data_IF_036554117622
#
_entry.id   IF_036554117622
#
_cell.length_a   1.000
_cell.length_b   1.000
_cell.length_c   1.000
_cell.angle_alpha   90.00
_cell.angle_beta   90.00
_cell.angle_gamma   90.00
#
_symmetry.space_group_name_H-M   'P 1'
#
loop_
_entity.id
_entity.type
_entity.pdbx_description
1 polymer ?
#
# COMPACT_ATOMS: atom_id res chain seq x y z
N UNK A 1 35.92 -4.90 -18.33
CA UNK A 1 35.76 -5.89 -17.36
C UNK A 1 34.40 -6.40 -17.83
N UNK A 2 34.00 -7.81 -17.47
CA UNK A 2 32.35 -7.98 -17.91
C UNK A 2 31.86 -8.24 -16.71
N UNK A 3 30.99 -7.37 -16.32
CA UNK A 3 30.12 -6.93 -15.51
C UNK A 3 28.61 -7.87 -15.80
N UNK A 4 28.24 -8.42 -16.61
CA UNK A 4 26.81 -9.04 -16.81
C UNK A 4 27.19 -10.10 -16.50
N UNK A 5 26.43 -11.03 -15.85
CA UNK A 5 26.48 -12.26 -15.55
C UNK A 5 27.06 -12.87 -14.18
N UNK A 6 28.21 -11.54 -13.75
CA UNK A 6 28.82 -11.74 -12.24
C UNK A 6 28.51 -11.32 -11.20
N UNK A 7 29.54 -11.47 -10.19
CA UNK A 7 29.31 -11.09 -8.90
C UNK A 7 28.79 -9.31 -8.89
N UNK A 8 29.43 -9.06 -9.82
CA UNK A 8 28.95 -7.37 -9.76
C UNK A 8 27.59 -7.06 -10.17
N UNK A 9 26.77 -8.03 -10.68
CA UNK A 9 25.24 -7.26 -10.87
C UNK A 9 24.59 -7.41 -9.43
N UNK A 10 24.86 -7.94 -8.21
CA UNK A 10 24.30 -7.53 -6.81
C UNK A 10 24.84 -6.79 -6.16
N UNK A 11 25.85 -5.73 -6.60
CA UNK A 11 26.96 -4.70 -6.34
C UNK A 11 25.94 -3.47 -5.96
N UNK A 12 24.48 -3.57 -6.87
CA UNK A 12 23.75 -2.12 -7.21
C UNK A 12 22.54 -2.07 -5.94
N UNK A 13 22.15 -3.21 -5.91
CA UNK A 13 20.81 -3.45 -4.87
C UNK A 13 21.88 -3.72 -3.28
N UNK A 14 23.09 -3.75 -3.03
CA UNK A 14 23.53 -4.07 -1.49
C UNK A 14 23.95 -2.96 -1.41
N UNK A 15 24.10 -1.84 -2.74
CA UNK A 15 24.87 -0.35 -1.81
C UNK A 15 23.45 0.66 -1.60
N UNK A 16 22.83 0.02 -2.91
CA UNK A 16 20.98 0.78 -2.36
C UNK A 16 20.49 0.48 -0.72
N UNK A 17 20.67 -0.79 -0.64
CA UNK A 17 20.28 -1.22 0.66
C UNK A 17 21.09 -0.84 1.79
N UNK A 18 22.38 -1.22 1.58
CA UNK A 18 23.39 -0.22 3.07
C UNK A 18 23.22 0.88 2.84
N UNK A 19 23.26 1.45 2.31
CA UNK A 19 23.15 3.40 1.89
C UNK A 19 21.88 3.57 2.84
N UNK A 20 20.56 3.10 2.28
CA UNK A 20 19.28 3.16 3.04
C UNK A 20 19.23 3.03 4.73
N UNK A 21 19.91 1.80 4.90
CA UNK A 21 20.09 1.55 6.66
C UNK A 21 21.36 2.56 6.95
N UNK A 22 22.14 3.12 6.72
CA UNK A 22 22.95 3.83 7.26
C UNK A 22 22.44 5.35 7.06
N UNK A 23 21.75 6.04 6.09
CA UNK A 23 21.64 7.27 5.88
C UNK A 23 20.35 7.56 6.22
N UNK A 24 19.07 6.27 6.41
CA UNK A 24 17.59 6.01 6.73
C UNK A 24 17.30 7.31 5.70
N UNK A 25 17.57 7.38 4.47
CA UNK A 25 17.02 8.20 3.34
C UNK A 25 17.00 6.71 2.53
N UNK A 26 15.83 6.60 1.44
CA UNK A 26 15.27 5.59 0.61
C UNK A 26 15.64 6.19 -1.06
N UNK A 27 15.04 7.37 -1.14
CA UNK A 27 15.64 7.91 -2.39
C UNK A 27 16.45 8.31 -2.75
N UNK A 28 17.40 8.77 -2.30
CA UNK A 28 19.00 9.18 -3.08
C UNK A 28 19.66 7.33 -2.67
N UNK A 29 19.40 6.59 -2.05
CA UNK A 29 19.96 5.47 -1.80
C UNK A 29 19.45 4.37 -3.11
N UNK A 30 18.08 4.37 -3.16
CA UNK A 30 17.85 3.68 -4.70
C UNK A 30 18.34 4.19 -5.70
N UNK A 31 18.12 5.96 -6.42
CA UNK A 31 18.57 6.59 -6.66
C UNK A 31 20.67 5.99 -7.63
N UNK A 32 20.92 6.30 -6.41
CA UNK A 32 22.64 5.68 -6.36
C UNK A 32 22.37 4.52 -6.81
N UNK A 33 21.74 3.95 -6.28
CA UNK A 33 21.52 2.33 -7.04
C UNK A 33 21.71 1.74 -8.49
N UNK A 34 20.19 2.60 -8.91
CA UNK A 34 20.70 2.67 -10.44
C UNK A 34 21.44 3.79 -11.40
N UNK A 35 22.15 4.24 -10.84
CA UNK A 35 23.01 4.85 -11.21
C UNK A 35 24.19 3.78 -11.49
N UNK A 36 24.53 3.16 -10.18
CA UNK A 36 25.70 1.91 -10.17
C UNK A 36 25.03 1.20 -11.42
N UNK A 37 24.27 0.61 -11.17
CA UNK A 37 23.89 -0.98 -11.68
C UNK A 37 23.59 0.14 -13.40
N UNK A 38 23.29 1.13 -13.60
CA UNK A 38 23.39 1.37 -15.09
C UNK A 38 24.90 1.53 -15.48
N UNK A 39 25.95 1.95 -14.58
CA UNK A 39 26.97 2.31 -15.19
C UNK A 39 28.01 0.86 -15.88
N UNK A 40 27.57 0.15 -14.53
CA UNK A 40 27.84 -0.98 -14.46
C UNK A 40 27.33 -1.92 -16.06
N UNK A 41 26.31 -2.10 -16.74
CA UNK A 41 25.21 -2.16 -17.62
C UNK A 41 25.86 -1.37 -18.67
N UNK A 42 26.21 -0.64 -19.41
CA UNK A 42 26.46 0.46 -20.27
C UNK A 42 28.08 0.38 -20.28
N UNK A 43 28.77 -0.73 -19.41
CA UNK A 43 31.08 -0.28 -19.38
C UNK A 43 31.18 0.88 -19.25
N UNK A 44 30.44 1.97 -18.07
CA UNK A 44 31.12 3.33 -17.93
C UNK A 44 30.11 4.29 -19.42
N UNK A 45 29.74 3.96 -20.19
CA UNK A 45 29.65 4.85 -21.06
C UNK A 45 28.40 5.49 -20.87
N UNK A 46 29.01 7.08 -20.63
CA UNK A 46 28.33 8.21 -20.24
C UNK A 46 26.74 8.73 -20.69
N UNK A 47 26.68 8.51 -22.33
CA UNK A 47 25.50 8.51 -22.90
C UNK A 47 24.72 7.55 -22.58
N UNK A 48 25.11 6.43 -23.24
CA UNK A 48 24.51 5.25 -22.74
C UNK A 48 23.68 5.07 -21.41
N UNK A 49 24.67 5.08 -20.41
CA UNK A 49 23.71 5.38 -18.95
C UNK A 49 23.15 6.61 -18.69
N UNK A 50 23.05 7.72 -19.50
CA UNK A 50 22.59 8.35 -19.26
C UNK A 50 21.20 7.79 -19.66
N UNK A 51 21.20 7.62 -21.08
CA UNK A 51 20.15 7.21 -21.63
C UNK A 51 19.41 5.59 -20.80
N UNK A 52 20.05 4.54 -20.66
CA UNK A 52 19.50 3.94 -19.56
C UNK A 52 18.25 3.98 -17.96
N UNK A 53 19.14 5.37 -17.75
CA UNK A 53 18.38 5.59 -16.68
C UNK A 53 17.64 6.18 -16.33
N UNK A 54 17.08 7.34 -18.20
CA UNK A 54 16.04 8.39 -18.21
C UNK A 54 15.30 7.00 -19.50
N UNK A 55 15.61 6.70 -19.72
CA UNK A 55 14.59 5.79 -21.39
C UNK A 55 14.09 4.53 -20.57
N UNK A 56 15.24 3.51 -20.15
CA UNK A 56 14.63 2.18 -19.48
C UNK A 56 14.62 2.41 -18.24
N UNK A 57 14.71 3.23 -17.79
CA UNK A 57 14.60 3.30 -16.21
C UNK A 57 13.69 3.62 -15.75
N UNK A 58 13.40 5.33 -15.46
CA UNK A 58 12.35 6.19 -15.15
C UNK A 58 11.47 6.12 -16.11
N UNK A 59 11.34 6.06 -17.65
CA UNK A 59 10.25 6.41 -18.27
C UNK A 59 9.47 5.37 -17.99
N UNK A 60 10.48 4.26 -18.46
CA UNK A 60 9.47 3.07 -18.20
C UNK A 60 9.10 2.63 -17.16
N UNK A 61 9.86 2.49 -16.25
CA UNK A 61 9.01 2.16 -14.89
C UNK A 61 8.11 3.39 -14.90
N UNK A 62 7.46 4.50 -14.93
CA UNK A 62 6.47 5.28 -14.97
C UNK A 62 5.64 4.78 -15.70
N UNK A 63 6.26 4.35 -17.08
CA UNK A 63 5.11 3.81 -18.17
C UNK A 63 4.17 2.82 -17.82
N UNK A 64 5.11 1.24 -17.51
CA UNK A 64 4.39 0.71 -17.47
C UNK A 64 3.54 0.20 -16.22
N UNK A 65 3.62 1.14 -15.00
CA UNK A 65 3.08 1.21 -13.92
C UNK A 65 1.95 2.55 -13.83
N UNK A 66 2.18 3.03 -14.79
CA UNK A 66 0.70 4.25 -14.85
C UNK A 66 -0.30 3.52 -14.21
N UNK A 67 -0.73 2.47 -13.99
CA UNK A 67 -2.70 2.14 -13.54
C UNK A 67 -2.34 1.93 -12.22
N UNK A 68 -1.18 1.75 -11.63
CA UNK A 68 -0.84 1.37 -10.34
C UNK A 68 -1.06 3.08 -9.60
N UNK A 69 0.20 3.79 -10.02
CA UNK A 69 0.86 5.27 -9.65
C UNK A 69 -0.82 6.04 -9.91
N UNK A 70 -2.05 5.99 -11.10
CA UNK A 70 -3.24 6.39 -11.07
C UNK A 70 -4.05 6.08 -9.76
N UNK A 71 -4.24 4.76 -9.58
CA UNK A 71 -4.66 4.04 -8.47
C UNK A 71 -4.50 4.50 -6.94
N UNK A 72 -3.29 4.99 -6.71
CA UNK A 72 -2.83 5.34 -5.57
C UNK A 72 -2.87 6.50 -5.44
N UNK A 73 -3.45 7.47 -6.24
CA UNK A 73 -3.82 8.46 -6.40
C UNK A 73 -5.25 9.21 -6.05
N UNK A 74 -5.91 8.03 -6.64
CA UNK A 74 -7.19 7.77 -6.27
C UNK A 74 -7.62 7.42 -4.69
N UNK A 75 -7.39 6.37 -4.30
CA UNK A 75 -6.67 6.07 -3.30
C UNK A 75 -6.85 7.39 -2.18
N UNK A 76 -5.45 8.04 -2.28
CA UNK A 76 -4.92 9.18 -1.50
C UNK A 76 -6.06 10.44 -1.78
N UNK A 77 -6.97 10.67 -3.07
CA UNK A 77 -7.88 11.47 -2.90
C UNK A 77 -9.54 11.14 -1.67
N UNK A 78 -9.59 9.83 -1.46
CA UNK A 78 -10.55 9.31 -1.22
C UNK A 78 -9.90 9.32 0.42
N UNK A 79 -9.06 8.56 0.78
CA UNK A 79 -8.70 9.27 2.05
C UNK A 79 -8.50 10.49 2.20
N UNK A 80 -8.31 11.66 1.33
CA UNK A 80 -8.33 13.04 1.34
C UNK A 80 -9.88 13.58 2.01
N UNK A 81 -10.98 12.99 1.24
CA UNK A 81 -12.03 13.12 1.17
C UNK A 81 -12.89 12.44 1.93
N UNK A 82 -12.69 11.30 2.84
CA UNK A 82 -13.37 10.99 3.98
C UNK A 82 -12.55 11.68 5.42
N UNK A 83 -11.45 12.09 5.43
CA UNK A 83 -10.86 12.77 6.10
C UNK A 83 -11.44 14.10 6.32
N UNK A 84 -11.70 14.71 5.64
CA UNK A 84 -12.22 15.91 5.15
C UNK A 84 -13.81 16.18 5.70
N UNK A 85 -14.12 14.87 5.17
CA UNK A 85 -15.82 14.86 5.54
C UNK A 85 -16.05 14.42 7.14
N UNK A 86 -14.34 13.98 7.74
CA UNK A 86 -14.59 13.81 9.62
C UNK A 86 -15.24 12.61 9.40
N UNK A 87 -15.06 11.51 8.71
CA UNK A 87 -15.45 9.92 8.92
C UNK A 87 -14.23 9.79 9.94
N UNK A 88 -12.95 9.68 9.78
CA UNK A 88 -12.27 8.76 10.75
C UNK A 88 -12.19 9.52 12.04
N UNK A 89 -12.41 11.14 12.45
CA UNK A 89 -12.87 11.54 13.36
C UNK A 89 -13.72 11.13 14.28
N UNK A 90 -15.11 10.54 13.51
CA UNK A 90 -16.56 10.13 14.15
C UNK A 90 -16.01 9.12 14.49
N UNK A 91 -15.47 7.94 13.78
CA UNK A 91 -14.93 6.95 14.30
C UNK A 91 -14.31 6.51 15.57
N UNK A 92 -13.17 7.38 15.45
CA UNK A 92 -12.46 8.14 16.87
C UNK A 92 -13.37 8.09 17.81
N UNK A 93 -14.20 9.12 17.31
CA UNK A 93 -15.35 9.41 18.43
C UNK A 93 -16.12 8.05 19.76
N UNK A 94 -16.56 6.98 18.33
CA UNK A 94 -16.73 5.92 18.70
C UNK A 94 -16.37 4.98 19.22
N UNK A 95 -15.36 4.68 18.88
CA UNK A 95 -14.06 3.87 19.29
C UNK A 95 -13.80 4.19 20.56
N UNK A 96 -13.73 5.65 21.17
CA UNK A 96 -13.81 6.16 22.23
C UNK A 96 -14.50 5.71 23.29
N UNK A 97 -15.77 6.22 23.04
CA UNK A 97 -17.04 5.61 23.36
C UNK A 97 -17.08 3.71 23.51
N UNK A 98 -16.78 3.55 23.03
CA UNK A 98 -17.20 1.57 22.74
C UNK A 98 -15.79 1.26 23.41
N UNK A 99 -14.68 1.65 23.20
CA UNK A 99 -13.42 1.27 23.34
C UNK A 99 -13.29 1.71 24.99
N UNK A 100 -12.80 0.43 26.26
CA UNK A 100 -12.70 1.06 27.22
C UNK A 100 -11.31 0.46 27.90
N UNK A 101 -10.51 -0.49 26.92
CA UNK A 101 -10.06 -0.97 27.44
C UNK A 101 -8.53 -1.23 26.49
N UNK A 102 -7.38 -0.87 26.94
CA UNK A 102 -6.13 -0.42 26.82
C UNK A 102 -6.02 -2.08 25.16
N UNK A 103 -5.67 -3.02 25.75
CA UNK A 103 -6.18 -4.44 24.72
C UNK A 103 -7.19 -3.87 23.79
N UNK A 104 -8.16 -3.73 24.37
CA UNK A 104 -9.22 -3.39 23.60
C UNK A 104 -9.00 -2.18 21.82
N UNK A 105 -8.12 -1.49 22.66
CA UNK A 105 -8.08 -0.64 21.31
C UNK A 105 -6.67 -1.32 20.61
N UNK A 106 -5.67 -1.93 20.76
CA UNK A 106 -4.56 -2.32 19.87
C UNK A 106 -5.54 -3.58 19.21
N UNK A 107 -6.87 -4.26 20.05
CA UNK A 107 -6.98 -5.41 18.70
C UNK A 107 -8.84 -4.68 17.80
N UNK A 108 -8.64 -3.80 18.59
CA UNK A 108 -9.27 -2.61 17.25
C UNK A 108 -8.46 -2.29 16.39
N UNK A 109 -7.20 -1.63 16.61
CA UNK A 109 -6.25 -1.30 15.63
C UNK A 109 -6.04 -2.46 14.50
N UNK A 110 -5.98 -3.71 15.17
CA UNK A 110 -5.84 -4.95 14.29
C UNK A 110 -6.98 -5.17 13.34
N UNK A 111 -8.11 -5.11 13.78
CA UNK A 111 -9.03 -5.88 13.35
C UNK A 111 -9.63 -4.66 12.24
N UNK A 112 -9.18 -3.41 12.56
CA UNK A 112 -9.30 -2.10 11.35
C UNK A 112 -8.71 -2.39 10.32
N UNK A 113 -7.11 -2.51 10.71
CA UNK A 113 -5.85 -3.03 9.77
C UNK A 113 -6.81 -4.12 8.76
N UNK A 114 -7.08 -5.01 9.47
CA UNK A 114 -7.51 -6.44 8.22
C UNK A 114 -8.98 -6.24 7.31
N UNK A 115 -9.52 -5.21 8.15
CA UNK A 115 -10.66 -4.56 7.13
C UNK A 115 -10.26 -3.88 6.09
N UNK A 116 -9.36 -3.13 6.19
CA UNK A 116 -8.93 -2.51 4.93
C UNK A 116 -7.56 -2.87 4.37
N UNK A 117 -7.82 -4.66 3.93
CA UNK A 117 -6.68 -5.13 3.10
C UNK A 117 -6.20 -4.98 1.72
N UNK A 118 -7.19 -3.54 0.86
CA UNK A 118 -6.93 -3.81 -0.48
C UNK A 118 -5.67 -3.34 -0.75
N UNK A 119 -4.93 -2.29 0.09
CA UNK A 119 -3.48 -2.02 -0.17
C UNK A 119 -3.01 -1.03 1.01
N UNK A 120 -1.91 -1.71 1.36
CA UNK A 120 -1.14 -1.49 2.15
C UNK A 120 -0.43 -0.08 2.63
N UNK A 121 -0.55 0.78 1.81
CA UNK A 121 -0.40 2.59 2.23
C UNK A 121 -1.63 2.97 2.47
N UNK A 122 -2.72 2.45 1.74
CA UNK A 122 -4.17 3.17 2.11
C UNK A 122 -4.19 2.49 3.82
N UNK A 123 -4.34 1.37 3.88
CA UNK A 123 -4.11 0.84 5.35
C UNK A 123 -3.37 1.62 6.22
N UNK A 124 -2.24 2.23 6.29
CA UNK A 124 -1.36 2.87 6.96
C UNK A 124 -2.11 3.95 7.16
N UNK A 125 -2.58 4.68 6.11
CA UNK A 125 -2.96 6.42 6.38
C UNK A 125 -4.57 6.28 6.95
N UNK A 126 -5.23 4.92 6.79
CA UNK A 126 -6.54 5.32 7.17
C UNK A 126 -6.33 4.54 8.82
N UNK A 127 -5.81 3.40 9.05
CA UNK A 127 -6.28 2.78 10.11
C UNK A 127 -4.91 4.24 11.47
N UNK A 128 -4.41 4.73 10.81
CA UNK A 128 -3.46 5.49 11.27
C UNK A 128 -3.69 6.64 12.18
N UNK A 129 -4.90 7.71 10.85
CA UNK A 129 -5.14 8.39 11.24
C UNK A 129 -6.67 8.31 12.17
N UNK A 130 -7.39 7.47 12.13
CA UNK A 130 -8.60 6.57 12.56
C UNK A 130 -8.44 6.47 13.99
N UNK A 131 -7.17 5.55 14.42
CA UNK A 131 -7.19 5.17 15.82
C UNK A 131 -6.02 5.47 16.67
N UNK A 132 -5.57 6.75 15.95
CA UNK A 132 -4.61 7.64 16.56
C UNK A 132 -5.02 8.51 17.86
N UNK A 133 -6.53 9.32 17.88
CA UNK A 133 -7.15 9.09 19.07
C UNK A 133 -7.32 8.35 19.97
N UNK A 134 -8.17 7.07 19.92
CA UNK A 134 -7.91 6.15 20.41
C UNK A 134 -7.10 5.63 21.76
N UNK A 135 -5.73 5.23 20.74
CA UNK A 135 -4.83 4.72 21.29
C UNK A 135 -4.25 6.18 22.02
N UNK A 136 -4.08 6.90 21.93
CA UNK A 136 -3.97 8.16 22.64
C UNK A 136 -4.45 8.48 24.06
N UNK A 137 -5.52 7.89 24.33
CA UNK A 137 -6.71 8.23 25.10
C UNK A 137 -6.20 7.07 26.14
N UNK A 138 -6.13 5.48 25.80
CA UNK A 138 -5.24 4.38 26.19
C UNK A 138 -4.37 4.38 26.40
N UNK A 139 -3.41 5.98 26.19
CA UNK A 139 -1.74 5.89 26.29
C UNK A 139 -1.18 4.60 26.37
N UNK A 140 -1.52 4.33 24.94
CA UNK A 140 -1.10 3.47 23.89
C UNK A 140 0.58 4.49 23.35
N UNK A 141 1.47 4.14 23.41
CA UNK A 141 2.63 4.97 22.34
C UNK A 141 2.63 5.09 21.00
N UNK A 142 2.70 5.76 20.55
CA UNK A 142 3.02 6.18 19.06
C UNK A 142 3.54 5.24 18.13
N UNK A 143 5.07 5.06 18.65
CA UNK A 143 5.84 3.74 17.90
C UNK A 143 5.11 2.25 18.27
N UNK A 144 4.30 2.41 19.26
CA UNK A 144 3.35 0.69 19.43
C UNK A 144 2.21 1.01 18.37
N UNK A 145 1.69 2.29 17.92
CA UNK A 145 0.26 2.13 17.34
C UNK A 145 1.05 1.84 15.86
N UNK A 146 2.17 2.52 15.27
CA UNK A 146 3.00 2.40 14.32
C UNK A 146 3.48 1.12 14.42
N UNK A 147 3.78 0.06 14.91
CA UNK A 147 4.30 -0.94 14.65
C UNK A 147 2.91 -1.58 14.26
N UNK A 148 1.29 -1.53 15.05
CA UNK A 148 0.85 -2.46 15.18
C UNK A 148 -0.04 -1.84 13.29
N UNK A 149 0.16 -0.88 13.11
CA UNK A 149 -0.44 -0.37 11.23
C UNK A 149 0.50 -1.25 10.52
N UNK A 150 1.84 -1.14 11.05
CA UNK A 150 2.78 -1.76 9.74
C UNK A 150 2.55 -3.23 9.72
N UNK A 151 2.61 -3.92 10.98
CA UNK A 151 2.86 -5.24 11.11
C UNK A 151 1.42 -6.08 10.57
N UNK A 152 0.25 -4.90 10.20
CA UNK A 152 -1.01 -5.38 10.28
C UNK A 152 -1.24 -5.41 8.49
N UNK A 153 -0.83 -3.97 8.06
CA UNK A 153 -1.06 -3.43 6.67
C UNK A 153 -0.22 -4.73 5.80
N UNK A 154 0.47 -4.85 5.62
CA UNK A 154 1.36 -5.51 4.63
C UNK A 154 0.96 -7.21 4.62
N UNK A 155 1.18 -7.55 5.88
CA UNK A 155 0.66 -9.07 6.04
C UNK A 155 -0.62 -9.50 5.26
N UNK A 156 -1.22 -8.35 5.91
CA UNK A 156 -2.75 -8.68 5.30
C UNK A 156 -3.03 -8.90 3.85
N UNK A 157 -2.44 -7.60 3.53
CA UNK A 157 -2.34 -7.87 1.26
C UNK A 157 -1.40 -8.82 0.86
N UNK A 158 -0.94 -9.40 1.65
CA UNK A 158 -0.14 -10.66 1.03
C UNK A 158 -0.81 -11.73 1.71
N UNK A 159 -1.85 -11.98 1.61
CA UNK A 159 -3.41 -13.04 1.93
C UNK A 159 -4.40 -12.53 1.43
N UNK A 160 -4.54 -11.73 1.25
CA UNK A 160 -5.52 -11.03 0.75
C UNK A 160 -5.73 -10.88 -1.14
N UNK A 161 -6.98 -12.02 -1.57
CA UNK A 161 -6.81 -11.94 -3.09
C UNK A 161 -7.18 -10.81 -3.88
N UNK A 162 -7.81 -9.71 -3.27
CA UNK A 162 -8.10 -8.80 -3.78
C UNK A 162 -7.57 -7.82 -3.57
N UNK A 163 -5.93 -7.39 -3.46
CA UNK A 163 -5.26 -6.77 -3.04
C UNK A 163 -4.17 -6.26 -4.17
N UNK A 164 -3.76 -5.21 -3.46
CA UNK A 164 -2.62 -4.36 -4.55
C UNK A 164 -1.56 -6.01 -4.98
N UNK A 165 -0.94 -6.13 -3.91
CA UNK A 165 -0.08 -7.34 -3.83
C UNK A 165 -0.29 -8.57 -4.68
N UNK A 166 -2.01 -9.05 -4.65
CA UNK A 166 -2.18 -9.84 -5.47
C UNK A 166 -2.03 -9.66 -6.80
N UNK A 167 -2.12 -8.80 -6.97
CA UNK A 167 -1.95 -8.06 -8.79
C UNK A 167 -0.61 -7.99 -8.83
N UNK A 168 0.26 -7.26 -8.13
CA UNK A 168 1.48 -7.59 -8.47
C UNK A 168 2.22 -8.77 -8.37
N UNK A 169 1.75 -9.73 -7.50
CA UNK A 169 2.21 -11.45 -7.81
C UNK A 169 1.90 -12.32 -8.68
N UNK A 170 0.76 -11.83 -9.05
CA UNK A 170 0.00 -12.37 -10.34
C UNK A 170 0.37 -12.05 -11.70
N UNK A 171 0.99 -10.59 -11.67
CA UNK A 171 1.76 -10.31 -12.72
C UNK A 171 3.39 -10.89 -13.29
N UNK A 172 4.21 -11.17 -11.92
CA UNK A 172 5.23 -12.03 -11.95
C UNK A 172 5.27 -12.98 -12.08
N UNK A 173 3.59 -13.95 -12.12
CA UNK A 173 3.63 -15.49 -12.08
C UNK A 173 3.73 -15.39 -13.73
N UNK A 174 2.75 -14.74 -14.48
CA UNK A 174 2.86 -14.38 -16.29
C UNK A 174 3.54 -14.24 -16.48
N UNK A 175 5.10 -14.29 -15.88
CA UNK A 175 6.24 -13.94 -16.97
C UNK A 175 7.04 -15.43 -16.52
N UNK A 176 6.45 -16.21 -15.89
CA UNK A 176 7.15 -17.43 -15.31
C UNK A 176 6.64 -18.98 -16.11
N UNK A 177 5.73 -18.61 -17.38
CA UNK A 177 5.20 -19.78 -17.89
C UNK A 177 4.94 -20.81 -17.26
N UNK A 178 4.15 -20.82 -15.50
CA UNK A 178 3.86 -21.88 -15.12
C UNK A 178 2.61 -22.54 -15.10
N UNK A 179 2.34 -22.26 -16.23
CA UNK A 179 0.50 -23.48 -16.65
C UNK A 179 -0.33 -22.77 -15.58
N UNK A 180 -0.19 -22.26 -14.83
CA UNK A 180 -1.11 -21.66 -13.87
C UNK A 180 -1.39 -19.90 -13.68
N UNK A 181 -2.94 -19.87 -13.51
CA UNK A 181 -2.89 -18.21 -13.26
C UNK A 181 -2.03 -17.56 -12.22
N UNK A 182 -1.88 -16.31 -11.84
CA UNK A 182 -0.97 -15.52 -11.20
C UNK A 182 -1.93 -15.74 -9.42
N UNK A 183 -3.06 -15.30 -10.21
CA UNK A 183 -4.06 -15.32 -8.73
C UNK A 183 -4.31 -16.79 -8.02
N UNK A 184 -3.85 -17.94 -9.05
CA UNK A 184 -4.08 -19.67 -8.01
C UNK A 184 -2.63 -19.48 -7.59
N UNK A 185 -1.62 -19.18 -8.25
CA UNK A 185 -0.46 -19.37 -6.93
C UNK A 185 -0.47 -18.70 -5.83
N UNK A 186 -1.03 -17.38 -6.28
CA UNK A 186 -1.35 -16.47 -5.01
C UNK A 186 -1.65 -17.11 -4.13
N UNK A 187 -3.27 -17.54 -4.18
CA UNK A 187 -4.39 -18.48 -3.58
C UNK A 187 -3.45 -19.32 -2.81
N UNK A 188 -3.21 -20.11 -3.89
CA UNK A 188 -2.21 -21.47 -3.03
C UNK A 188 -0.81 -21.38 -2.08
N UNK A 189 -0.07 -19.74 -2.62
CA UNK A 189 0.52 -19.35 -1.74
C UNK A 189 0.52 -19.06 -0.30
N UNK A 190 -0.76 -18.76 -0.10
CA UNK A 190 -1.41 -17.85 1.15
C UNK A 190 -0.96 -18.85 2.40
N UNK A 191 -1.46 -20.10 2.54
CA UNK A 191 -0.93 -21.45 3.77
C UNK A 191 0.56 -21.17 3.53
N UNK A 192 1.35 -21.21 2.52
CA UNK A 192 2.36 -20.94 2.91
C UNK A 192 3.21 -19.74 3.39
N UNK A 193 2.40 -18.35 3.30
CA UNK A 193 3.07 -17.34 4.09
C UNK A 193 3.23 -17.13 5.27
N UNK A 194 4.20 -17.94 6.07
CA UNK A 194 4.32 -17.86 7.17
C UNK A 194 4.97 -16.62 8.13
N UNK A 195 5.43 -15.53 7.12
CA UNK A 195 5.20 -14.27 7.33
C UNK A 195 4.26 -13.50 7.82
N UNK A 196 3.03 -13.48 7.20
CA UNK A 196 1.99 -13.06 7.37
C UNK A 196 1.29 -13.58 8.62
N UNK A 197 1.33 -14.97 8.92
CA UNK A 197 -0.02 -15.83 9.35
C UNK A 197 0.76 -16.00 10.77
N UNK A 198 2.29 -15.39 11.08
CA UNK A 198 2.85 -15.70 12.26
C UNK A 198 2.73 -14.44 12.46
N UNK A 199 2.88 -13.68 12.30
CA UNK A 199 2.40 -11.97 12.29
C UNK A 199 1.27 -11.71 13.34
N UNK A 200 0.53 -12.01 12.61
CA UNK A 200 -0.86 -11.97 13.58
C UNK A 200 -1.26 -12.98 14.54
N UNK A 201 -0.20 -13.86 14.26
CA UNK A 201 -0.56 -14.67 16.03
C UNK A 201 0.61 -13.90 16.79
N UNK A 202 1.33 -13.02 16.77
CA UNK A 202 2.14 -12.28 17.00
C UNK A 202 1.66 -11.42 18.08
N UNK A 203 0.57 -10.81 16.85
CA UNK A 203 0.70 -9.28 17.40
C UNK A 203 -0.93 -9.52 18.24
N UNK A 204 -1.75 -10.71 18.10
CA UNK A 204 -2.82 -11.01 18.95
C UNK A 204 -1.87 -11.65 20.28
N UNK A 205 -1.38 -12.55 20.27
CA UNK A 205 -0.44 -12.81 21.29
C UNK A 205 0.40 -11.84 22.04
N UNK A 206 0.79 -11.00 22.11
CA UNK A 206 1.47 -9.97 22.59
C UNK A 206 0.26 -8.97 23.58
N UNK A 207 -0.62 -8.65 22.39
CA UNK A 207 -1.51 -7.85 22.77
C UNK A 207 -2.50 -8.92 24.34
N UNK A 208 -2.54 -9.67 23.86
CA UNK A 208 -3.60 -10.41 25.09
C UNK A 208 -2.68 -10.36 26.06
N UNK A 209 -1.43 -10.94 26.02
CA UNK A 209 -0.38 -11.05 27.01
C UNK A 209 0.31 -9.47 27.68
N UNK A 210 -0.04 -8.86 27.05
CA UNK A 210 0.26 -7.66 27.65
C UNK A 210 1.87 -7.44 27.73
N UNK A 211 2.02 -7.75 27.31
CA UNK A 211 4.04 -7.97 26.89
C UNK A 211 4.48 -6.93 26.12
N UNK A 212 5.34 -6.46 26.58
CA UNK A 212 5.86 -5.38 25.02
C UNK A 212 7.63 -5.71 25.59
N UNK A 213 8.15 -5.97 24.66
CA UNK A 213 9.52 -6.02 25.20
C UNK A 213 10.63 -4.77 24.10
N UNK A 214 11.89 -4.91 23.98
CA UNK A 214 12.92 -4.28 23.29
C UNK A 214 12.91 -2.79 23.86
N UNK A 215 13.24 -2.31 22.91
CA UNK A 215 12.12 -0.58 22.98
C UNK A 215 11.37 -0.51 22.77
N UNK A 216 10.20 -0.99 22.45
CA UNK A 216 9.05 -0.78 22.15
C UNK A 216 8.63 -0.66 24.07
N UNK A 217 9.21 -1.79 25.07
CA UNK A 217 8.71 -1.39 26.42
C UNK A 217 9.12 0.01 27.64
N UNK A 218 10.00 0.39 26.66
CA UNK A 218 10.49 1.79 27.06
C UNK A 218 9.75 2.38 26.80
N UNK A 219 9.03 3.06 25.34
CA UNK A 219 8.05 3.95 24.79
C UNK A 219 6.63 3.58 25.76
N UNK A 220 6.34 2.36 25.93
CA UNK A 220 5.27 2.14 26.61
C UNK A 220 5.03 2.24 28.05
N UNK A 221 6.37 2.14 28.82
CA UNK A 221 6.28 2.13 30.64
C UNK A 221 6.36 4.16 30.31
N UNK A 222 6.90 4.55 29.54
CA UNK A 222 6.69 6.08 29.65
C UNK A 222 4.69 6.39 29.28
N UNK A 223 4.78 5.88 28.51
CA UNK A 223 3.38 6.43 28.07
C UNK A 223 2.30 6.20 28.77
N UNK A 224 2.48 5.17 29.87
CA UNK A 224 1.89 4.69 31.39
C UNK A 224 2.02 5.73 32.39
N UNK A 225 3.20 5.81 32.70
CA UNK A 225 3.60 6.86 33.75
C UNK A 225 3.49 8.21 33.14
N UNK A 226 4.17 8.49 32.40
CA UNK A 226 4.21 9.88 32.23
C UNK A 226 3.10 10.70 31.65
N UNK A 227 2.44 9.78 30.35
CA UNK A 227 1.58 10.41 29.33
C UNK A 227 2.83 11.06 28.20
N UNK A 228 3.45 10.49 28.41
CA UNK A 228 4.09 11.29 27.30
C UNK A 228 4.64 9.84 25.89
N UNK A 229 3.19 10.12 25.08
CA UNK A 229 3.05 9.14 24.07
C UNK A 229 4.52 8.75 22.70
N UNK A 230 5.56 9.89 23.10
CA UNK A 230 6.79 9.40 22.72
C UNK A 230 6.38 9.31 20.32
N UNK A 231 5.88 10.88 20.21
CA UNK A 231 5.76 11.22 18.93
C UNK A 231 6.30 12.51 18.95
N UNK A 232 6.86 12.73 17.38
CA UNK A 232 7.19 14.39 17.34
C UNK A 232 5.17 15.19 17.15
N UNK A 233 4.74 16.05 18.03
CA UNK A 233 4.01 16.48 18.14
C UNK A 233 3.20 17.28 16.92
N UNK A 234 2.94 16.30 15.54
CA UNK A 234 2.71 16.62 14.31
C UNK A 234 1.30 16.57 14.80
N UNK A 235 0.12 17.16 15.59
CA UNK A 235 -0.72 17.36 16.04
C UNK A 235 -1.94 18.02 14.75
N UNK A 236 -2.16 17.47 14.09
CA UNK A 236 -2.60 17.83 12.76
C UNK A 236 -4.07 17.22 13.84
N UNK A 237 -4.14 18.66 14.56
CA UNK A 237 -5.68 18.88 14.86
C UNK A 237 -6.18 19.25 13.14
N UNK A 238 -6.48 18.38 12.18
CA UNK A 238 -7.41 19.00 11.62
C UNK A 238 -8.46 19.08 12.11
N UNK A 239 -9.33 20.38 11.66
CA UNK A 239 -10.64 20.43 11.98
C UNK A 239 -11.67 19.53 11.61
N UNK A 240 -11.54 19.11 12.10
CA UNK A 240 -12.28 17.48 11.73
C UNK A 240 -13.43 17.79 11.84
N UNK A 241 -14.53 17.93 10.77
CA UNK A 241 -15.91 18.47 10.17
C UNK A 241 -16.44 17.35 11.29
N UNK A 242 -17.07 18.71 12.35
CA UNK A 242 -18.36 18.49 13.52
C UNK A 242 -19.80 17.06 12.87
N UNK A 243 -20.00 17.42 11.60
CA UNK A 243 -21.28 16.75 10.83
C UNK A 243 -20.77 15.44 10.31
N UNK A 244 -19.43 15.03 10.83
CA UNK A 244 -18.96 13.36 10.14
C UNK A 244 -19.53 12.46 10.96
N UNK A 245 -19.89 11.27 10.40
CA UNK A 245 -20.41 9.90 10.78
C UNK A 245 -19.71 8.67 10.57
N UNK A 246 -19.59 7.92 11.58
CA UNK A 246 -18.52 6.67 11.26
C UNK A 246 -19.09 5.88 9.79
N UNK A 247 -20.30 6.41 9.07
CA UNK A 247 -20.66 5.99 7.82
C UNK A 247 -20.23 6.53 6.76
N UNK A 248 -19.27 7.54 6.98
CA UNK A 248 -19.14 8.89 6.06
C UNK A 248 -17.10 8.07 5.89
N UNK A 249 -16.66 6.99 6.82
CA UNK A 249 -15.34 5.88 6.74
C UNK A 249 -16.22 4.95 6.20
N UNK A 250 -17.35 3.95 6.42
CA UNK A 250 -17.04 3.22 6.09
C UNK A 250 -17.86 2.45 4.34
N UNK A 251 -18.90 3.72 4.46
CA UNK A 251 -19.31 3.65 3.01
C UNK A 251 -18.44 3.54 1.91
N UNK A 252 -17.42 4.63 1.53
CA UNK A 252 -16.19 5.00 0.94
C UNK A 252 -15.56 3.98 0.52
N UNK A 253 -14.99 3.02 1.57
CA UNK A 253 -14.63 1.77 1.88
C UNK A 253 -15.20 0.83 0.84
N UNK A 254 -16.57 0.59 1.56
CA UNK A 254 -16.94 -0.99 1.08
C UNK A 254 -17.30 -0.30 -0.54
N UNK A 255 -18.12 1.02 -1.19
CA UNK A 255 -17.89 1.24 -2.28
C UNK A 255 -16.40 1.32 -3.28
N UNK A 256 -15.09 1.77 -2.80
CA UNK A 256 -13.96 1.02 -3.35
C UNK A 256 -13.83 -0.43 -3.19
N UNK A 257 -14.02 -1.61 -2.60
CA UNK A 257 -14.13 -2.82 -2.82
C UNK A 257 -14.93 -3.42 -3.87
N UNK A 258 -16.29 -3.06 -3.63
CA UNK A 258 -17.43 -3.64 -4.70
C UNK A 258 -16.52 -2.59 -6.13
N UNK A 259 -16.54 -1.75 -5.68
CA UNK A 259 -16.15 -1.32 -7.50
C UNK A 259 -15.11 -1.78 -8.16
N UNK A 260 -13.87 -1.72 -7.38
CA UNK A 260 -12.59 -2.43 -7.69
C UNK A 260 -12.49 -3.80 -8.20
N UNK A 261 -13.77 -4.74 -7.07
CA UNK A 261 -13.69 -6.11 -7.64
C UNK A 261 -14.30 -6.07 -9.12
N UNK A 262 -15.19 -5.38 -9.44
CA UNK A 262 -16.68 -5.12 -10.49
C UNK A 262 -15.32 -4.52 -11.45
N UNK A 263 -14.69 -3.57 -11.27
CA UNK A 263 -13.53 -3.52 -12.43
C UNK A 263 -12.49 -4.20 -12.65
N UNK A 264 -11.64 -5.45 -11.81
CA UNK A 264 -11.42 -6.68 -12.20
C UNK A 264 -11.94 -7.88 -13.05
N UNK A 265 -13.19 -8.12 -12.41
CA UNK A 265 -13.96 -9.00 -12.95
C UNK A 265 -14.66 -7.70 -14.63
N UNK A 266 -14.19 -6.82 -14.85
CA UNK A 266 -14.60 -6.40 -15.98
C UNK A 266 -13.79 -6.42 -16.79
N UNK A 267 -12.70 -6.32 -16.84
CA UNK A 267 -11.57 -6.21 -16.96
C UNK A 267 -10.83 -7.77 -17.87
N UNK A 268 -11.54 -8.60 -16.63
CA UNK A 268 -11.60 -10.09 -17.17
C UNK A 268 -12.48 -10.73 -17.70
N UNK A 269 -13.26 -10.17 -18.00
CA UNK A 269 -13.95 -10.80 -19.10
C UNK A 269 -15.66 -11.35 -18.89
N UNK A 270 -15.90 -11.45 -17.66
CA UNK A 270 -16.72 -12.00 -16.93
C UNK A 270 -18.05 -11.86 -17.41
N UNK A 271 -18.53 -10.69 -17.92
CA UNK A 271 -19.50 -10.15 -18.81
C UNK A 271 -19.57 -10.55 -20.02
N UNK A 272 -18.74 -10.83 -20.70
CA UNK A 272 -18.71 -11.46 -21.93
C UNK A 272 -18.21 -10.70 -22.99
N UNK A 273 -18.10 -11.14 -23.83
CA UNK A 273 -17.33 -10.30 -25.81
C UNK A 273 -18.09 -8.54 -25.75
N UNK A 274 -18.88 -8.19 -25.49
CA UNK A 274 -19.27 -6.90 -25.60
C UNK A 274 -18.93 -6.01 -24.91
N UNK A 275 -17.96 -6.25 -24.02
CA UNK A 275 -17.35 -5.49 -23.39
C UNK A 275 -15.90 -5.02 -22.90
N UNK A 276 -15.05 -6.73 -23.08
CA UNK A 276 -13.73 -6.34 -22.96
C UNK A 276 -13.10 -7.08 -24.03
N UNK A 277 -13.62 -7.28 -25.12
CA UNK A 277 -13.08 -7.99 -26.02
C UNK A 277 -12.63 -9.05 -26.23
N UNK A 278 -12.45 -9.61 -24.90
CA UNK A 278 -12.37 -11.26 -24.06
C UNK A 278 -13.58 -12.19 -23.68
N UNK A 279 -13.75 -13.03 -24.21
CA UNK A 279 -14.62 -14.46 -24.31
C UNK A 279 -14.25 -15.40 -23.85
N UNK A 280 -13.10 -15.94 -23.08
CA UNK A 280 -12.61 -16.72 -22.70
C UNK A 280 -13.02 -16.89 -21.02
N UNK A 281 -13.69 -16.34 -20.38
CA UNK A 281 -13.65 -16.07 -18.82
C UNK A 281 -15.13 -15.51 -18.97
N UNK A 282 -15.88 -15.72 -19.66
CA UNK A 282 -17.74 -15.22 -19.38
C UNK A 282 -18.45 -16.12 -18.40
N UNK A 283 -18.57 -15.67 -17.89
CA UNK A 283 -19.60 -16.75 -16.63
C UNK A 283 -18.40 -17.44 -15.63
N UNK A 284 -17.63 -17.60 -15.73
CA UNK A 284 -16.27 -17.79 -14.81
C UNK A 284 -15.22 -16.96 -14.10
N UNK A 285 -16.19 -17.13 -12.64
CA UNK A 285 -15.63 -15.59 -12.16
C UNK A 285 -14.33 -15.31 -11.38
N UNK A 286 -14.04 -16.98 -11.38
CA UNK A 286 -12.47 -17.51 -10.75
C UNK A 286 -11.08 -16.69 -11.73
N UNK A 287 -11.55 -17.48 -12.62
CA UNK A 287 -10.85 -17.27 -13.76
C UNK A 287 -10.77 -15.78 -14.46
N UNK A 288 -11.87 -15.28 -14.44
CA UNK A 288 -11.88 -13.77 -14.82
C UNK A 288 -11.09 -12.71 -13.72
N UNK A 289 -11.22 -13.41 -12.50
CA UNK A 289 -10.79 -12.34 -11.23
C UNK A 289 -9.45 -12.80 -11.38
N UNK A 290 -8.48 -14.09 -11.90
CA UNK A 290 -7.27 -14.10 -12.24
C UNK A 290 -6.62 -13.44 -13.25
N UNK A 291 -6.95 -12.86 -13.87
CA UNK A 291 -6.53 -12.87 -15.62
C UNK A 291 -5.78 -10.93 -15.86
N UNK A 292 -6.90 -10.53 -15.01
CA UNK A 292 -6.91 -9.01 -15.59
C UNK A 292 -5.86 -8.34 -15.34
N UNK A 293 -5.24 -7.19 -16.35
CA UNK A 293 -4.15 -6.76 -15.75
C UNK A 293 -4.67 -5.53 -14.57
N UNK A 294 -4.25 -5.41 -13.48
CA UNK A 294 -4.35 -5.30 -12.10
C UNK A 294 -4.34 -3.40 -12.73
N UNK A 295 -2.94 -3.45 -13.60
CA UNK A 295 -2.88 -1.89 -13.85
C UNK A 295 -4.21 -1.31 -14.47
N UNK A 296 -4.67 -1.90 -15.00
CA UNK A 296 -6.11 -1.65 -15.85
C UNK A 296 -7.72 -1.80 -14.75
N UNK A 297 -8.02 -3.01 -14.14
CA UNK A 297 -8.96 -3.29 -13.09
C UNK A 297 -9.35 -2.27 -12.03
N UNK A 298 -7.85 -1.91 -11.08
CA UNK A 298 -7.91 -1.09 -10.34
C UNK A 298 -7.92 -0.06 -10.27
N UNK A 299 -7.18 0.98 -11.52
CA UNK A 299 -7.77 2.19 -11.32
C UNK A 299 -9.07 2.75 -12.22
N UNK A 300 -9.86 1.56 -13.00
CA UNK A 300 -11.02 1.59 -13.36
C UNK A 300 -12.22 1.49 -11.83
N UNK A 301 -11.95 0.77 -11.33
CA UNK A 301 -12.66 0.65 -10.09
C UNK A 301 -12.47 2.00 -9.03
N UNK A 302 -11.51 2.44 -8.87
CA UNK A 302 -10.79 3.31 -7.99
C UNK A 302 -11.51 4.86 -8.88
N UNK A 303 -11.56 4.96 -9.99
CA UNK A 303 -12.02 6.00 -10.70
C UNK A 303 -13.58 6.10 -10.28
N UNK A 304 -14.21 4.86 -10.77
CA UNK A 304 -15.69 4.97 -10.05
C UNK A 304 -16.21 4.68 -8.39
N UNK A 305 -15.11 4.56 -7.62
CA UNK A 305 -15.26 4.43 -6.45
C UNK A 305 -15.58 6.08 -6.16
N UNK A 306 -14.45 6.86 -6.64
CA UNK A 306 -13.93 8.20 -6.14
C UNK A 306 -15.42 9.22 -6.68
N UNK A 307 -16.18 8.84 -7.94
CA UNK A 307 -17.14 9.48 -8.76
C UNK A 307 -18.23 9.25 -7.25
N UNK A 308 -18.47 7.86 -7.34
CA UNK A 308 -19.78 7.76 -6.48
C UNK A 308 -19.53 8.47 -4.57
N UNK A 309 -18.58 8.28 -4.29
CA UNK A 309 -17.61 8.60 -3.00
C UNK A 309 -18.57 10.53 -3.11
N UNK A 310 -17.92 11.00 -3.76
CA UNK A 310 -17.96 12.36 -4.11
C UNK A 310 -19.22 12.48 -4.22
N UNK A 311 -20.18 11.74 -5.25
CA UNK A 311 -21.64 12.21 -4.82
C UNK A 311 -22.37 11.94 -3.65
N UNK A 312 -22.10 11.03 -2.97
CA UNK A 312 -22.44 10.93 -1.33
C UNK A 312 -22.15 11.52 -0.57
N UNK A 313 -20.85 12.17 -0.65
CA UNK A 313 -20.80 13.12 0.71
C UNK A 313 -21.07 14.75 -0.09
N UNK A 314 -21.72 15.10 -0.99
CA UNK A 314 -22.26 16.18 -1.62
C UNK A 314 -23.65 15.83 -1.42
N UNK A 315 -23.90 14.65 -1.82
CA UNK A 315 -25.69 14.69 -1.56
C UNK A 315 -25.90 14.92 -0.18
N UNK A 316 -24.97 14.35 0.69
CA UNK A 316 -25.18 14.33 2.55
C UNK A 316 -25.02 15.72 2.39
N UNK A 317 -24.85 16.90 2.10
CA UNK A 317 -24.24 17.96 2.48
C UNK A 317 -22.55 18.41 3.55
N UNK A 318 -22.38 17.13 3.57
CA UNK A 318 -21.11 16.82 4.63
C UNK A 318 -19.93 17.68 4.06
N UNK A 319 -19.28 17.72 2.73
CA UNK A 319 -18.84 18.03 1.75
C UNK A 319 -18.84 19.27 0.94
N UNK A 320 -18.87 20.23 0.59
CA UNK A 320 -18.91 20.78 -0.38
C UNK A 320 -18.18 20.60 -1.87
N UNK A 321 -18.71 20.87 -3.11
CA UNK A 321 -18.13 20.16 -4.09
C UNK A 321 -17.02 20.63 -4.20
N UNK A 322 -16.70 22.20 -4.20
CA UNK A 322 -15.32 23.12 -4.01
C UNK A 322 -14.50 21.86 -3.18
N UNK A 323 -14.72 21.63 -2.06
CA UNK A 323 -14.42 21.13 -1.04
C UNK A 323 -13.68 19.90 -1.29
N UNK A 324 -14.37 19.22 -2.05
CA UNK A 324 -13.89 18.13 -2.30
C UNK A 324 -13.29 17.66 -3.64
N UNK A 325 -13.00 18.72 -4.19
CA UNK A 325 -12.10 19.06 -5.65
C UNK A 325 -10.83 19.16 -5.15
N UNK A 326 -10.94 20.05 -3.86
CA UNK A 326 -9.62 20.37 -2.91
C UNK A 326 -8.56 19.44 -2.60
N UNK A 327 -9.54 18.21 -2.22
CA UNK A 327 -8.97 17.18 -2.24
C UNK A 327 -7.65 16.23 -3.12
N UNK A 328 -8.01 16.22 -4.44
CA UNK A 328 -7.46 16.18 -5.49
C UNK A 328 -5.89 16.21 -5.16
N UNK A 329 -5.22 18.20 -5.03
CA UNK A 329 -3.59 17.88 -4.69
C UNK A 329 -3.73 17.23 -3.36
N UNK A 330 -4.24 17.26 -2.56
CA UNK A 330 -3.90 16.22 -1.10
C UNK A 330 -3.53 15.22 -1.52
N UNK A 331 -4.39 14.12 -2.06
CA UNK A 331 -4.50 13.47 -2.33
C UNK A 331 -3.15 12.87 -3.10
N UNK A 332 -2.89 13.50 -4.39
CA UNK A 332 -1.57 13.47 -4.87
C UNK A 332 -0.26 13.23 -3.87
N UNK A 333 -0.11 14.63 -3.12
CA UNK A 333 0.40 14.91 -2.23
C UNK A 333 0.96 13.96 -0.79
N UNK A 334 0.12 13.01 -0.81
CA UNK A 334 -0.21 11.85 0.17
C UNK A 334 0.73 10.60 -1.15
N UNK A 335 0.67 10.55 -1.49
CA UNK A 335 1.03 9.37 -2.79
C UNK A 335 2.13 9.80 -3.24
N UNK A 336 2.86 11.15 -3.63
CA UNK A 336 4.15 11.14 -4.04
C UNK A 336 5.23 10.21 -3.28
N UNK A 337 5.45 10.20 -2.31
CA UNK A 337 6.13 9.44 -1.83
C UNK A 337 6.17 7.93 -2.40
N UNK A 338 5.33 7.09 -2.10
CA UNK A 338 5.58 6.16 -2.35
C UNK A 338 5.60 5.89 -3.95
N UNK A 339 5.08 6.54 -4.87
CA UNK A 339 5.24 6.55 -6.39
C UNK A 339 6.67 6.77 -6.64
N UNK A 340 7.51 7.62 -5.96
CA UNK A 340 9.06 8.11 -6.48
C UNK A 340 9.41 6.53 -5.89
N UNK A 341 9.10 6.09 -4.59
CA UNK A 341 10.03 4.59 -4.22
C UNK A 341 9.52 3.79 -5.36
N UNK A 342 8.57 3.57 -5.73
CA UNK A 342 8.04 2.38 -6.78
C UNK A 342 8.93 2.48 -8.11
N UNK A 343 9.09 3.65 -8.57
CA UNK A 343 9.63 4.44 -9.61
C UNK A 343 11.28 3.73 -9.85
N UNK A 344 11.77 4.56 -8.27
CA UNK A 344 13.36 4.25 -8.50
C UNK A 344 13.56 2.39 -8.30
N UNK A 345 12.30 1.70 -7.78
CA UNK A 345 12.80 0.31 -7.17
C UNK A 345 12.75 -0.32 -8.09
N UNK A 346 11.67 0.42 -9.49
CA UNK A 346 11.47 -0.75 -11.05
C UNK A 346 12.71 -0.32 -12.13
N UNK A 347 13.57 0.86 -11.84
CA UNK A 347 14.43 1.57 -12.18
C UNK A 347 15.34 0.65 -11.87
N UNK A 348 16.38 0.41 -10.60
CA UNK A 348 16.92 -1.00 -10.22
C UNK A 348 16.85 -1.78 -10.85
N UNK A 349 15.55 -2.79 -10.64
CA UNK A 349 15.05 -4.12 -11.55
C UNK A 349 15.75 -3.94 -12.92
N UNK A 350 15.04 -3.24 -13.79
CA UNK A 350 15.46 -3.02 -15.21
C UNK A 350 16.87 -3.30 -15.10
N UNK A 351 18.03 -1.62 -14.39
CA UNK A 351 19.18 -2.00 -14.38
C UNK A 351 20.21 -3.73 -14.23
N UNK A 352 19.18 -4.43 -12.96
CA UNK A 352 19.53 -5.43 -12.45
C UNK A 352 19.21 -6.79 -13.92
N UNK A 353 18.07 -6.36 -13.93
CA UNK A 353 17.54 -7.30 -15.38
C UNK A 353 19.23 -7.00 -16.65
N UNK A 354 19.11 -5.98 -17.10
CA UNK A 354 20.39 -5.83 -18.10
C UNK A 354 22.03 -6.47 -17.54
N UNK A 355 21.99 -6.46 -16.36
CA UNK A 355 23.32 -7.04 -15.66
C UNK A 355 22.88 -8.61 -15.76
N UNK A 356 21.98 -9.39 -15.98
CA UNK A 356 21.66 -10.71 -15.63
C UNK A 356 21.70 -10.64 -14.19
N UNK A 357 21.21 -10.66 -13.22
CA UNK A 357 21.82 -10.54 -11.70
C UNK A 357 20.91 -12.05 -11.60
N UNK A 358 19.83 -12.47 -12.22
CA UNK A 358 18.72 -13.61 -12.04
C UNK A 358 19.20 -14.34 -12.57
N UNK A 359 20.13 -14.36 -13.77
CA UNK A 359 21.06 -15.74 -13.98
C UNK A 359 22.13 -16.13 -13.11
N UNK A 360 22.94 -15.40 -12.59
CA UNK A 360 23.89 -15.20 -11.39
C UNK A 360 23.65 -16.36 -10.43
N UNK A 361 22.15 -15.97 -10.57
CA UNK A 361 21.71 -16.32 -8.69
C UNK A 361 21.04 -18.04 -9.09
N UNK A 362 20.55 -18.31 -10.23
CA UNK A 362 20.25 -19.53 -10.76
C UNK A 362 21.65 -20.13 -10.79
#
# INVERSE_FOLDING_TARGET
MNFVGTFWALVPPIIAITLALITKEAYSSLFIGVVIGALFACDFAPVATLDMIVNDGIIAAISDNAGIFLFLVLLGIIVALVNLAGGSAAFGRWAEKNIHTRVGAELATFILGILIFIDDYFNCLTVGSVMRPVTDRHQISRPKLAYLIDATAAPVCMIAPISSWAAAVSSTAEDLDTGISGIQLFIRAIPYNFYSLLTFVFIITLTLLKFDYGPMRGFEERARNTGDLSGSAGSTEENANPKGRVIDLVIPVIVLIITCTVGMLYVGGVFGAATSGCTAYAGDFIGAFGIPDAFVGLPWGGILALVLTVIYLVARRVVGFREAMGCIPKGFQAMISPIIILTLAVSLKTTLNALGAADYVH
#
